data_IF_674833921850
#
_entry.id   IF_674833921850
#
_cell.length_a   1.000
_cell.length_b   1.000
_cell.length_c   1.000
_cell.angle_alpha   90.00
_cell.angle_beta   90.00
_cell.angle_gamma   90.00
#
_symmetry.space_group_name_H-M   'P 1'
#
loop_
_entity.id
_entity.type
_entity.pdbx_description
1 polymer ?
#
# COMPACT_ATOMS: atom_id res chain seq x y z
N UNK A 1 -14.29 21.07 22.49
CA UNK A 1 -13.25 20.89 22.26
C UNK A 1 -13.01 20.28 20.80
N UNK A 2 -11.80 21.23 19.94
CA UNK A 2 -11.35 21.36 18.56
C UNK A 2 -10.99 19.69 18.14
N UNK A 3 -11.63 18.80 17.23
CA UNK A 3 -10.97 17.67 16.94
C UNK A 3 -9.65 17.51 16.54
N UNK A 4 -9.06 16.66 16.92
CA UNK A 4 -7.39 16.18 16.62
C UNK A 4 -7.10 15.91 14.90
N UNK A 5 -6.23 15.91 14.82
CA UNK A 5 -5.55 15.40 12.91
C UNK A 5 -5.78 14.05 13.19
N UNK A 6 -5.16 13.07 14.02
CA UNK A 6 -5.43 11.87 14.23
C UNK A 6 -6.92 11.65 14.43
N UNK A 7 -7.62 11.38 15.23
CA UNK A 7 -9.18 12.03 15.29
C UNK A 7 -9.82 12.28 13.61
N UNK A 8 -9.61 13.05 13.50
CA UNK A 8 -10.01 13.69 11.83
C UNK A 8 -9.27 12.22 10.62
N UNK A 9 -8.13 11.86 10.36
CA UNK A 9 -7.86 10.98 9.73
C UNK A 9 -8.90 9.78 10.01
N UNK A 10 -8.82 9.33 11.22
CA UNK A 10 -9.41 8.12 11.63
C UNK A 10 -11.06 8.43 11.14
N UNK A 11 -11.88 9.15 11.59
CA UNK A 11 -12.64 9.45 10.98
C UNK A 11 -13.38 9.57 9.51
N UNK A 12 -12.08 10.04 8.79
CA UNK A 12 -12.13 10.04 7.67
C UNK A 12 -12.33 8.61 6.92
N UNK A 13 -11.37 7.87 7.38
CA UNK A 13 -10.97 6.54 6.98
C UNK A 13 -12.29 5.64 7.42
N UNK A 14 -12.91 5.47 8.36
CA UNK A 14 -14.27 5.25 8.69
C UNK A 14 -15.29 4.90 7.49
N UNK A 15 -15.32 6.52 7.21
CA UNK A 15 -16.61 7.01 6.40
C UNK A 15 -16.14 6.97 4.92
N UNK A 16 -14.48 6.86 4.55
CA UNK A 16 -14.44 6.17 3.45
C UNK A 16 -14.64 4.36 3.61
N UNK A 17 -14.39 3.75 4.23
CA UNK A 17 -14.95 2.30 4.78
C UNK A 17 -16.53 1.23 4.64
N UNK A 18 -16.95 2.82 5.08
CA UNK A 18 -18.52 2.50 5.03
C UNK A 18 -19.33 3.12 3.42
N UNK A 19 -18.70 3.91 3.36
CA UNK A 19 -19.02 4.73 1.73
C UNK A 19 -18.52 3.25 0.80
N UNK A 20 -17.38 2.88 0.87
CA UNK A 20 -16.54 2.00 0.03
C UNK A 20 -16.77 0.65 0.58
N UNK A 21 -16.91 -0.26 -0.39
CA UNK A 21 -16.58 -1.70 0.10
C UNK A 21 -15.72 -2.18 -0.09
N UNK A 22 -15.41 -3.42 -0.11
CA UNK A 22 -13.89 -4.43 -0.11
C UNK A 22 -13.50 -4.10 -1.24
N UNK A 23 -14.65 -4.47 -2.53
CA UNK A 23 -14.11 -4.06 -3.89
C UNK A 23 -13.36 -2.81 -4.39
N UNK A 24 -13.70 -1.79 -3.62
CA UNK A 24 -13.01 -0.32 -3.22
C UNK A 24 -11.68 -0.60 -3.15
N UNK A 25 -11.18 -1.12 -2.21
CA UNK A 25 -9.89 -1.17 -1.70
C UNK A 25 -9.03 -2.18 -2.20
N UNK A 26 -9.45 -3.62 -2.39
CA UNK A 26 -9.15 -4.56 -3.34
C UNK A 26 -8.13 -3.54 -4.91
N UNK A 27 -9.33 -3.16 -5.36
CA UNK A 27 -9.34 -2.25 -6.82
C UNK A 27 -7.89 -1.28 -6.38
N UNK A 28 -8.17 -0.19 -5.41
CA UNK A 28 -6.66 1.02 -4.65
C UNK A 28 -5.52 -0.23 -4.85
N UNK A 29 -5.29 -1.25 -3.73
CA UNK A 29 -4.31 -1.99 -3.78
C UNK A 29 -4.19 -2.58 -5.22
N UNK A 30 -4.46 -3.01 -6.01
CA UNK A 30 -4.20 -3.44 -7.24
C UNK A 30 -3.42 -2.15 -8.23
N UNK A 31 -4.08 -1.07 -8.30
CA UNK A 31 -3.18 0.18 -8.92
C UNK A 31 -2.15 0.77 -8.24
N UNK A 32 -2.06 0.39 -6.42
CA UNK A 32 -0.90 1.07 -5.86
C UNK A 32 -0.22 -0.04 -6.11
N UNK A 33 -0.31 -1.51 -5.81
CA UNK A 33 0.47 -2.26 -5.97
C UNK A 33 1.32 -2.31 -7.13
N UNK A 34 0.35 -2.29 -8.50
CA UNK A 34 1.38 -2.17 -9.73
C UNK A 34 2.23 -1.16 -10.17
N UNK A 35 1.74 0.06 -9.62
CA UNK A 35 2.17 1.15 -9.53
C UNK A 35 4.15 1.43 -8.79
N UNK A 36 3.90 0.59 -7.82
CA UNK A 36 4.68 0.75 -6.88
C UNK A 36 6.00 -0.28 -7.18
N UNK A 37 5.71 -1.33 -7.70
CA UNK A 37 5.90 -2.40 -8.23
C UNK A 37 7.22 -1.75 -9.27
N UNK A 38 6.49 -1.57 -10.30
CA UNK A 38 6.61 -1.09 -11.35
C UNK A 38 7.74 0.14 -11.06
N UNK A 39 7.67 1.21 -10.58
CA UNK A 39 8.85 2.18 -9.53
C UNK A 39 10.24 1.42 -8.75
N UNK A 40 9.57 0.37 -8.36
CA UNK A 40 10.90 -0.17 -7.90
C UNK A 40 11.43 -0.94 -8.43
N UNK A 41 11.48 -1.80 -9.70
CA UNK A 41 11.68 -2.32 -10.31
C UNK A 41 12.32 -1.36 -11.43
N UNK A 42 12.19 0.14 -11.61
CA UNK A 42 12.77 1.33 -12.66
C UNK A 42 13.83 1.28 -11.74
N UNK A 43 13.72 1.43 -11.07
CA UNK A 43 14.83 2.14 -9.53
C UNK A 43 16.15 1.44 -9.27
N UNK A 44 15.92 0.02 -9.19
CA UNK A 44 16.56 -0.88 -8.84
C UNK A 44 16.92 -1.95 -9.33
N UNK A 45 16.27 -2.55 -10.75
CA UNK A 45 16.31 -3.53 -11.68
C UNK A 45 16.39 -5.01 -11.06
N UNK A 46 16.89 -6.34 -11.61
CA UNK A 46 16.71 -7.32 -11.48
C UNK A 46 17.32 -7.49 -10.06
N UNK A 47 18.31 -7.07 -9.77
CA UNK A 47 19.49 -7.16 -8.81
C UNK A 47 18.60 -7.38 -7.58
N UNK A 48 18.18 -6.12 -7.35
CA UNK A 48 17.17 -5.74 -6.29
C UNK A 48 16.31 -7.36 -5.70
N UNK A 49 15.50 -7.72 -6.73
CA UNK A 49 14.50 -8.89 -6.26
C UNK A 49 15.72 -10.10 -6.19
N UNK A 50 16.72 -10.37 -6.68
CA UNK A 50 17.30 -11.42 -6.38
C UNK A 50 18.08 -11.20 -4.74
N UNK A 51 18.10 -10.38 -4.44
CA UNK A 51 19.25 -10.05 -3.16
C UNK A 51 17.98 -9.91 -2.06
N UNK A 52 16.91 -9.76 -2.73
CA UNK A 52 15.24 -10.22 -1.07
C UNK A 52 14.87 -11.40 -1.18
N UNK A 53 15.24 -12.00 -2.62
CA UNK A 53 14.52 -13.72 -2.63
C UNK A 53 16.15 -14.09 -1.90
N UNK A 54 17.20 -14.27 -2.04
CA UNK A 54 18.15 -14.90 -1.49
C UNK A 54 17.98 -14.19 -0.20
N UNK A 55 17.87 -13.44 0.43
CA UNK A 55 17.76 -13.42 1.91
C UNK A 55 16.56 -13.56 2.82
N UNK A 56 15.20 -14.03 1.87
CA UNK A 56 14.22 -14.38 2.11
C UNK A 56 14.30 -16.28 2.01
N UNK A 57 14.58 -16.72 1.12
CA UNK A 57 15.35 -18.19 1.19
C UNK A 57 16.62 -18.53 1.68
N UNK A 58 17.17 -18.04 2.39
CA UNK A 58 18.02 -18.49 3.27
C UNK A 58 18.12 -19.08 4.80
N UNK A 59 16.62 -18.80 5.11
CA UNK A 59 16.05 -19.62 6.22
C UNK A 59 16.00 -21.20 6.17
#
# INVERSE_FOLDING_TARGET
GKMSRSEAGRKGGLTTKRRHGQEFFGRIGRIGGKKGGETTKRRYGVEHYQKIGRKGGSR
#
